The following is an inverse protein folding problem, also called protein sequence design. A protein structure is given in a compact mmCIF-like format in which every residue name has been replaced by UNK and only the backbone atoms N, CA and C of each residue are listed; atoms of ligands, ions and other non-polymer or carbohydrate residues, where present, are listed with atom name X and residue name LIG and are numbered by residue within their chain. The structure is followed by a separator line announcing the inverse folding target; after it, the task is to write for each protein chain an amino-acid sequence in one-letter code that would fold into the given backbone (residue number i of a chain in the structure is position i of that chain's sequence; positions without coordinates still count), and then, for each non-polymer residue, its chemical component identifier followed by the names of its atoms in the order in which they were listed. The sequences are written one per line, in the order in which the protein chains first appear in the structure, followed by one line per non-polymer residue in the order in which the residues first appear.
data_IF_889829352242
#
_entry.id   IF_889829352242
#
_cell.length_a   1.000
_cell.length_b   1.000
_cell.length_c   1.000
_cell.angle_alpha   90.00
_cell.angle_beta   90.00
_cell.angle_gamma   90.00
#
_symmetry.space_group_name_H-M   'P 1'
#
loop_
_entity.id
_entity.type
_entity.pdbx_description
1 polymer ?
2 water ?
#
# COMPACT_ATOMS: atom_id res chain seq x y z
N UNK A 2 -25.56 13.21 20.82
CA UNK A 2 -24.10 13.31 20.54
C UNK A 2 -23.46 11.95 20.73
N UNK A 3 -23.52 11.45 21.97
CA UNK A 3 -23.00 10.13 22.35
C UNK A 3 -23.61 8.97 21.55
N UNK A 4 -24.92 9.03 21.32
CA UNK A 4 -25.65 7.99 20.58
C UNK A 4 -25.23 7.93 19.11
N UNK A 5 -25.20 9.10 18.48
CA UNK A 5 -24.74 9.23 17.10
C UNK A 5 -23.28 8.83 16.96
N UNK A 6 -22.45 9.22 17.94
CA UNK A 6 -21.02 8.91 17.89
C UNK A 6 -20.79 7.41 17.93
N UNK A 7 -21.53 6.73 18.79
CA UNK A 7 -21.44 5.28 18.90
C UNK A 7 -21.79 4.61 17.56
N UNK A 8 -22.86 5.06 16.91
CA UNK A 8 -23.23 4.48 15.61
C UNK A 8 -22.13 4.64 14.56
N UNK A 9 -21.49 5.81 14.54
CA UNK A 9 -20.42 6.07 13.57
C UNK A 9 -19.21 5.19 13.83
N UNK A 10 -18.77 5.15 15.08
CA UNK A 10 -17.65 4.30 15.49
C UNK A 10 -17.92 2.82 15.18
N UNK A 11 -19.16 2.40 15.36
CA UNK A 11 -19.54 1.01 15.07
C UNK A 11 -19.40 0.64 13.59
N UNK A 12 -19.41 1.64 12.72
CA UNK A 12 -19.16 1.42 11.28
C UNK A 12 -17.73 0.94 10.99
N UNK A 13 -16.78 1.28 11.86
CA UNK A 13 -15.37 1.02 11.61
C UNK A 13 -14.70 0.15 12.69
N UNK A 14 -15.29 0.09 13.88
CA UNK A 14 -14.74 -0.68 15.00
C UNK A 14 -14.39 -2.13 14.66
N UNK A 15 -15.39 -2.91 14.16
CA UNK A 15 -15.14 -4.31 13.79
C UNK A 15 -14.01 -4.44 12.77
N UNK A 16 -13.99 -3.58 11.76
CA UNK A 16 -12.95 -3.60 10.75
C UNK A 16 -11.57 -3.30 11.31
N UNK A 17 -11.49 -2.33 12.21
CA UNK A 17 -10.21 -1.96 12.81
C UNK A 17 -9.63 -3.13 13.61
N UNK A 18 -10.50 -3.80 14.36
CA UNK A 18 -10.08 -4.97 15.14
C UNK A 18 -9.53 -6.07 14.22
N UNK A 19 -10.24 -6.34 13.13
CA UNK A 19 -9.81 -7.34 12.13
C UNK A 19 -8.47 -6.97 11.48
N UNK A 20 -8.32 -5.71 11.08
CA UNK A 20 -7.06 -5.24 10.51
C UNK A 20 -5.90 -5.34 11.48
N UNK A 21 -6.13 -4.93 12.73
CA UNK A 21 -5.12 -5.07 13.77
C UNK A 21 -4.66 -6.54 13.94
N UNK A 22 -5.60 -7.50 13.90
CA UNK A 22 -5.27 -8.93 14.00
C UNK A 22 -4.43 -9.41 12.79
N UNK A 23 -4.89 -9.06 11.59
CA UNK A 23 -4.21 -9.46 10.35
C UNK A 23 -2.82 -8.81 10.18
N UNK A 24 -2.69 -7.54 10.58
CA UNK A 24 -1.38 -6.87 10.59
C UNK A 24 -0.40 -7.59 11.53
N UNK A 25 -0.86 -7.93 12.73
CA UNK A 25 -0.07 -8.74 13.66
C UNK A 25 0.38 -10.06 13.04
N UNK A 26 -0.56 -10.81 12.44
CA UNK A 26 -0.23 -12.08 11.77
C UNK A 26 0.90 -11.85 10.75
N UNK A 27 0.72 -10.84 9.89
CA UNK A 27 1.71 -10.53 8.85
C UNK A 27 3.08 -10.23 9.45
N UNK A 28 3.12 -9.44 10.51
CA UNK A 28 4.38 -9.11 11.17
C UNK A 28 5.12 -10.37 11.66
N UNK A 29 4.36 -11.42 12.00
CA UNK A 29 4.94 -12.65 12.56
C UNK A 29 5.42 -13.64 11.50
N UNK A 30 4.98 -13.45 10.26
CA UNK A 30 5.35 -14.35 9.17
C UNK A 30 6.85 -14.36 8.95
N UNK A 31 7.38 -15.52 8.59
CA UNK A 31 8.79 -15.61 8.25
C UNK A 31 8.93 -15.37 6.75
N UNK A 32 9.76 -14.40 6.38
CA UNK A 32 9.97 -14.09 4.97
C UNK A 32 10.84 -15.17 4.33
N UNK A 33 10.44 -15.65 3.13
CA UNK A 33 11.30 -16.58 2.39
C UNK A 33 12.66 -15.96 2.09
N UNK A 34 13.68 -16.82 2.03
CA UNK A 34 15.04 -16.40 1.71
C UNK A 34 15.16 -15.57 0.43
N UNK A 35 14.35 -15.88 -0.58
CA UNK A 35 14.43 -15.14 -1.86
C UNK A 35 13.65 -13.81 -1.88
N UNK A 36 12.99 -13.48 -0.76
CA UNK A 36 12.22 -12.23 -0.62
C UNK A 36 11.19 -12.05 -1.75
N UNK A 37 10.59 -13.16 -2.16
CA UNK A 37 9.56 -13.21 -3.21
C UNK A 37 10.06 -12.64 -4.55
N UNK A 38 11.39 -12.61 -4.71
CA UNK A 38 12.02 -12.11 -5.92
C UNK A 38 12.49 -10.66 -5.81
N UNK A 39 12.17 -10.02 -4.68
CA UNK A 39 12.58 -8.64 -4.42
C UNK A 39 13.95 -8.67 -3.75
N UNK A 40 14.96 -8.99 -4.56
CA UNK A 40 16.33 -9.14 -4.07
C UNK A 40 17.31 -8.56 -5.08
N UNK A 41 18.56 -8.37 -4.67
CA UNK A 41 19.56 -7.70 -5.51
C UNK A 41 20.00 -8.49 -6.76
N UNK A 42 19.55 -9.74 -6.89
CA UNK A 42 19.84 -10.51 -8.11
C UNK A 42 18.86 -10.18 -9.24
N UNK A 43 17.70 -9.65 -8.90
CA UNK A 43 16.70 -9.26 -9.90
C UNK A 43 16.53 -7.75 -10.01
N UNK A 44 16.86 -7.04 -8.93
CA UNK A 44 16.82 -5.57 -8.92
C UNK A 44 18.20 -5.01 -8.56
N UNK A 45 18.80 -4.32 -9.52
CA UNK A 45 20.14 -3.75 -9.38
C UNK A 45 20.19 -2.69 -8.27
N UNK A 46 21.12 -2.86 -7.33
CA UNK A 46 21.35 -1.89 -6.27
C UNK A 46 21.91 -0.59 -6.81
N UNK A 47 21.74 0.48 -6.03
CA UNK A 47 22.32 1.79 -6.33
C UNK A 47 21.78 2.42 -7.61
N UNK A 48 20.55 2.05 -7.99
CA UNK A 48 19.91 2.67 -9.15
C UNK A 48 18.81 3.62 -8.71
N UNK A 49 18.14 3.26 -7.62
CA UNK A 49 17.03 4.04 -7.12
C UNK A 49 16.94 3.92 -5.61
N UNK A 50 16.68 5.03 -4.92
CA UNK A 50 16.67 5.02 -3.46
C UNK A 50 15.59 4.10 -2.89
N UNK A 51 14.44 4.03 -3.56
CA UNK A 51 13.32 3.25 -3.03
C UNK A 51 13.50 1.75 -3.26
N UNK A 52 14.07 1.38 -4.41
CA UNK A 52 14.52 0.01 -4.65
C UNK A 52 15.54 -0.39 -3.57
N UNK A 53 16.51 0.51 -3.32
CA UNK A 53 17.52 0.26 -2.28
C UNK A 53 16.91 0.08 -0.89
N UNK A 54 15.95 0.94 -0.54
CA UNK A 54 15.26 0.82 0.75
C UNK A 54 14.60 -0.57 0.88
N UNK A 55 14.00 -1.05 -0.21
CA UNK A 55 13.38 -2.37 -0.21
C UNK A 55 14.42 -3.46 -0.04
N UNK A 56 15.56 -3.32 -0.72
CA UNK A 56 16.63 -4.31 -0.62
C UNK A 56 17.27 -4.37 0.78
N UNK A 57 17.25 -3.25 1.50
CA UNK A 57 17.98 -3.11 2.76
C UNK A 57 17.13 -3.37 4.00
N UNK A 58 15.81 -3.22 3.89
CA UNK A 58 14.95 -3.11 5.07
C UNK A 58 13.78 -4.11 5.04
N UNK A 59 13.87 -5.15 5.86
CA UNK A 59 12.82 -6.16 5.93
C UNK A 59 11.47 -5.61 6.42
N UNK A 60 11.50 -4.52 7.19
CA UNK A 60 10.28 -3.87 7.67
C UNK A 60 9.50 -3.21 6.52
N UNK A 61 10.22 -2.55 5.62
CA UNK A 61 9.63 -1.94 4.43
C UNK A 61 9.06 -2.99 3.48
N UNK A 62 9.78 -4.11 3.33
CA UNK A 62 9.30 -5.24 2.54
C UNK A 62 8.02 -5.79 3.14
N UNK A 63 8.00 -5.97 4.46
CA UNK A 63 6.81 -6.48 5.15
C UNK A 63 5.63 -5.53 4.92
N UNK A 64 5.85 -4.23 5.06
CA UNK A 64 4.79 -3.24 4.73
C UNK A 64 4.29 -3.39 3.29
N UNK A 65 5.22 -3.57 2.36
CA UNK A 65 4.86 -3.76 0.95
C UNK A 65 3.98 -5.01 0.77
N UNK A 66 4.39 -6.11 1.39
CA UNK A 66 3.63 -7.36 1.31
C UNK A 66 2.22 -7.18 1.85
N UNK A 67 2.10 -6.57 3.03
CA UNK A 67 0.81 -6.32 3.67
C UNK A 67 -0.07 -5.39 2.84
N UNK A 68 0.54 -4.43 2.13
CA UNK A 68 -0.22 -3.56 1.20
C UNK A 68 -0.98 -4.33 0.12
N UNK A 69 -0.58 -5.59 -0.12
CA UNK A 69 -1.25 -6.46 -1.09
C UNK A 69 -1.91 -7.66 -0.39
N UNK A 70 -2.25 -7.49 0.89
CA UNK A 70 -2.87 -8.55 1.72
C UNK A 70 -2.02 -9.80 1.85
N UNK A 71 -0.70 -9.62 1.72
CA UNK A 71 0.29 -10.71 1.78
C UNK A 71 -0.08 -11.89 0.87
N UNK A 72 -0.58 -11.55 -0.32
CA UNK A 72 -0.91 -12.51 -1.34
C UNK A 72 0.41 -12.84 -2.01
N UNK A 73 1.01 -13.96 -1.60
CA UNK A 73 2.33 -14.35 -2.05
C UNK A 73 2.41 -14.55 -3.56
N UNK A 74 1.37 -15.12 -4.17
CA UNK A 74 1.35 -15.28 -5.63
C UNK A 74 1.35 -13.93 -6.36
N UNK A 75 0.59 -12.98 -5.83
CA UNK A 75 0.50 -11.66 -6.46
C UNK A 75 1.81 -10.89 -6.32
N UNK A 76 2.40 -10.96 -5.14
CA UNK A 76 3.69 -10.31 -4.88
C UNK A 76 4.76 -10.86 -5.82
N UNK A 77 4.83 -12.19 -5.93
CA UNK A 77 5.85 -12.82 -6.77
C UNK A 77 5.66 -12.46 -8.22
N UNK A 78 4.40 -12.45 -8.66
CA UNK A 78 4.09 -12.11 -10.05
C UNK A 78 4.49 -10.65 -10.37
N UNK A 79 4.11 -9.71 -9.51
CA UNK A 79 4.49 -8.31 -9.71
C UNK A 79 6.01 -8.18 -9.73
N UNK A 80 6.69 -8.82 -8.78
CA UNK A 80 8.17 -8.76 -8.71
C UNK A 80 8.81 -9.26 -10.01
N UNK A 81 8.30 -10.35 -10.56
CA UNK A 81 8.89 -10.89 -11.81
C UNK A 81 8.56 -10.03 -13.03
N UNK A 82 7.37 -9.43 -13.05
CA UNK A 82 7.05 -8.43 -14.07
C UNK A 82 7.95 -7.18 -13.99
N UNK A 83 8.09 -6.59 -12.81
CA UNK A 83 8.95 -5.40 -12.64
C UNK A 83 10.42 -5.67 -12.97
N UNK A 84 10.90 -6.87 -12.63
CA UNK A 84 12.29 -7.27 -12.97
C UNK A 84 12.57 -7.37 -14.47
N UNK A 85 11.53 -7.50 -15.28
CA UNK A 85 11.71 -7.55 -16.73
C UNK A 85 11.83 -6.16 -17.36
N UNK A 86 11.40 -5.11 -16.66
CA UNK A 86 11.38 -3.78 -17.28
C UNK A 86 12.79 -3.26 -17.59
N UNK A 87 12.86 -2.42 -18.61
CA UNK A 87 14.11 -1.79 -19.04
C UNK A 87 13.76 -0.43 -19.62
N UNK A 88 14.79 0.37 -19.91
CA UNK A 88 14.61 1.68 -20.55
C UNK A 88 15.99 2.14 -21.01
N UNK A 89 16.03 3.08 -21.95
CA UNK A 89 17.31 3.59 -22.45
C UNK A 89 17.95 4.60 -21.48
N UNK A 90 17.12 5.19 -20.62
CA UNK A 90 17.57 6.25 -19.71
C UNK A 90 17.46 5.91 -18.21
N UNK A 91 17.21 4.63 -17.90
CA UNK A 91 17.05 4.20 -16.51
C UNK A 91 15.81 4.76 -15.80
N UNK A 92 14.90 5.39 -16.55
CA UNK A 92 13.62 5.83 -15.98
C UNK A 92 12.89 4.65 -15.32
N UNK A 93 13.01 3.45 -15.88
CA UNK A 93 12.25 2.31 -15.33
C UNK A 93 12.59 2.04 -13.89
N UNK A 94 13.82 2.34 -13.48
CA UNK A 94 14.20 2.14 -12.08
C UNK A 94 13.45 3.08 -11.15
N UNK A 95 13.26 4.32 -11.57
CA UNK A 95 12.43 5.28 -10.85
C UNK A 95 10.96 4.80 -10.74
N UNK A 96 10.45 4.21 -11.80
CA UNK A 96 9.08 3.74 -11.80
C UNK A 96 8.91 2.53 -10.87
N UNK A 97 9.85 1.58 -10.94
CA UNK A 97 9.85 0.44 -10.01
C UNK A 97 9.87 0.97 -8.57
N UNK A 98 10.78 1.90 -8.30
CA UNK A 98 10.89 2.52 -6.98
C UNK A 98 9.59 3.19 -6.55
N UNK A 99 8.93 3.88 -7.50
CA UNK A 99 7.64 4.52 -7.20
C UNK A 99 6.60 3.48 -6.80
N UNK A 100 6.57 2.35 -7.51
CA UNK A 100 5.63 1.27 -7.19
C UNK A 100 5.84 0.74 -5.77
N UNK A 101 7.09 0.43 -5.42
CA UNK A 101 7.40 -0.06 -4.07
C UNK A 101 7.00 0.97 -3.02
N UNK A 102 7.47 2.21 -3.21
CA UNK A 102 7.20 3.32 -2.29
C UNK A 102 5.73 3.53 -2.09
N UNK A 103 4.96 3.47 -3.18
CA UNK A 103 3.52 3.68 -3.09
C UNK A 103 2.88 2.62 -2.18
N UNK A 104 3.24 1.35 -2.40
CA UNK A 104 2.72 0.26 -1.56
C UNK A 104 3.08 0.39 -0.09
N UNK A 105 4.37 0.52 0.21
CA UNK A 105 4.75 0.58 1.61
C UNK A 105 4.31 1.85 2.33
N UNK A 106 4.22 2.98 1.62
CA UNK A 106 3.73 4.23 2.26
C UNK A 106 2.22 4.22 2.53
N UNK A 107 1.44 3.69 1.59
CA UNK A 107 -0.02 3.53 1.81
C UNK A 107 -0.26 2.58 3.00
N UNK A 108 0.46 1.47 3.03
CA UNK A 108 0.28 0.52 4.12
C UNK A 108 0.71 1.12 5.46
N UNK A 109 1.81 1.86 5.43
CA UNK A 109 2.31 2.49 6.64
C UNK A 109 1.29 3.50 7.18
N UNK A 110 0.71 4.30 6.29
CA UNK A 110 -0.29 5.31 6.70
C UNK A 110 -1.54 4.63 7.23
N UNK A 111 -1.96 3.57 6.54
CA UNK A 111 -3.08 2.74 6.98
C UNK A 111 -2.84 2.13 8.37
N UNK A 112 -1.66 1.54 8.57
CA UNK A 112 -1.33 0.93 9.86
C UNK A 112 -1.25 1.95 10.98
N UNK A 113 -0.80 3.15 10.65
CA UNK A 113 -0.77 4.25 11.63
C UNK A 113 -2.17 4.61 12.09
N UNK A 114 -3.13 4.66 11.15
CA UNK A 114 -4.53 4.92 11.49
C UNK A 114 -5.14 3.82 12.37
N UNK A 115 -4.88 2.56 12.03
CA UNK A 115 -5.34 1.43 12.85
C UNK A 115 -4.75 1.51 14.27
N UNK A 116 -3.47 1.85 14.35
CA UNK A 116 -2.76 1.91 15.62
C UNK A 116 -3.22 3.08 16.50
N UNK A 117 -3.60 4.17 15.86
CA UNK A 117 -4.12 5.35 16.55
C UNK A 117 -5.54 5.12 17.07
N UNK A 118 -6.36 4.46 16.25
CA UNK A 118 -7.76 4.25 16.58
C UNK A 118 -7.98 3.00 17.46
N UNK A 119 -7.30 2.98 18.61
CA UNK A 119 -7.46 1.92 19.61
C UNK A 119 -8.90 1.90 20.14
N UNK A 120 -9.28 0.85 20.85
CA UNK A 120 -10.61 0.84 21.45
C UNK A 120 -10.75 1.98 22.46
N UNK A 121 -9.68 2.27 23.18
CA UNK A 121 -9.67 3.40 24.11
C UNK A 121 -9.88 4.74 23.44
N UNK A 122 -9.22 4.94 22.29
CA UNK A 122 -9.39 6.17 21.54
C UNK A 122 -10.80 6.26 20.93
N UNK A 123 -11.35 5.12 20.48
CA UNK A 123 -12.74 5.07 20.02
C UNK A 123 -13.73 5.51 21.12
N UNK A 124 -13.49 5.04 22.34
CA UNK A 124 -14.29 5.40 23.52
C UNK A 124 -14.14 6.91 23.75
N UNK A 125 -12.91 7.40 23.66
CA UNK A 125 -12.62 8.83 23.84
C UNK A 125 -13.39 9.69 22.82
N UNK A 126 -13.43 9.24 21.56
CA UNK A 126 -14.22 9.90 20.52
C UNK A 126 -15.72 9.95 20.80
N UNK A 127 -16.29 8.81 21.23
CA UNK A 127 -17.72 8.73 21.51
C UNK A 127 -18.09 9.74 22.63
N UNK A 128 -17.25 9.79 23.65
CA UNK A 128 -17.59 10.51 24.88
C UNK A 128 -17.27 11.99 24.84
N UNK A 129 -16.22 12.35 24.09
CA UNK A 129 -15.63 13.69 24.18
C UNK A 129 -15.70 14.57 22.93
N UNK A 130 -16.06 13.99 21.78
CA UNK A 130 -15.99 14.72 20.51
C UNK A 130 -17.35 15.07 19.96
N UNK A 131 -17.41 16.17 19.23
CA UNK A 131 -18.60 16.55 18.49
C UNK A 131 -18.83 15.50 17.42
N UNK A 132 -20.09 15.28 17.09
CA UNK A 132 -20.46 14.28 16.09
C UNK A 132 -19.91 14.62 14.69
N UNK A 133 -19.89 15.90 14.36
CA UNK A 133 -19.27 16.35 13.10
C UNK A 133 -17.84 15.85 12.97
N UNK A 134 -17.08 15.93 14.07
CA UNK A 134 -15.70 15.50 14.06
C UNK A 134 -15.57 13.97 13.98
N UNK A 135 -16.44 13.26 14.68
CA UNK A 135 -16.41 11.78 14.68
C UNK A 135 -16.71 11.26 13.27
N UNK A 136 -17.74 11.83 12.64
CA UNK A 136 -18.14 11.46 11.29
C UNK A 136 -16.98 11.68 10.31
N UNK A 137 -16.30 12.82 10.42
CA UNK A 137 -15.12 13.11 9.60
C UNK A 137 -13.99 12.09 9.78
N UNK A 138 -13.69 11.73 11.03
CA UNK A 138 -12.69 10.70 11.30
C UNK A 138 -13.11 9.34 10.73
N UNK A 139 -14.36 8.94 10.98
CA UNK A 139 -14.89 7.67 10.49
C UNK A 139 -14.84 7.59 8.96
N UNK A 140 -15.30 8.64 8.30
CA UNK A 140 -15.30 8.69 6.84
C UNK A 140 -13.88 8.72 6.28
N UNK A 141 -12.99 9.40 6.99
CA UNK A 141 -11.58 9.42 6.61
C UNK A 141 -10.95 8.03 6.70
N UNK A 142 -11.25 7.29 7.76
CA UNK A 142 -10.73 5.92 7.86
C UNK A 142 -11.20 5.08 6.67
N UNK A 143 -12.46 5.22 6.29
CA UNK A 143 -13.00 4.48 5.14
C UNK A 143 -12.33 4.89 3.83
N UNK A 144 -12.00 6.18 3.71
CA UNK A 144 -11.24 6.69 2.55
C UNK A 144 -9.84 6.08 2.47
N UNK A 145 -9.21 5.92 3.63
CA UNK A 145 -7.91 5.28 3.73
C UNK A 145 -7.97 3.81 3.29
N UNK A 146 -8.99 3.09 3.75
CA UNK A 146 -9.29 1.74 3.27
C UNK A 146 -9.49 1.70 1.75
N UNK A 147 -10.22 2.67 1.20
CA UNK A 147 -10.40 2.73 -0.25
C UNK A 147 -9.09 3.01 -0.99
N UNK A 148 -8.24 3.89 -0.46
CA UNK A 148 -6.94 4.16 -1.08
C UNK A 148 -6.14 2.87 -1.19
N UNK A 149 -6.16 2.11 -0.10
CA UNK A 149 -5.52 0.81 -0.05
C UNK A 149 -6.05 -0.13 -1.14
N UNK A 150 -7.37 -0.24 -1.24
CA UNK A 150 -7.98 -1.09 -2.25
C UNK A 150 -7.77 -0.58 -3.70
N UNK A 151 -7.70 0.74 -3.90
CA UNK A 151 -7.42 1.26 -5.25
C UNK A 151 -5.98 0.91 -5.66
N UNK A 152 -5.05 0.97 -4.70
CA UNK A 152 -3.67 0.52 -4.91
C UNK A 152 -3.62 -0.95 -5.32
N UNK A 153 -4.36 -1.81 -4.60
CA UNK A 153 -4.40 -3.22 -4.92
C UNK A 153 -4.90 -3.42 -6.34
N UNK A 154 -5.96 -2.72 -6.71
CA UNK A 154 -6.49 -2.73 -8.09
C UNK A 154 -5.48 -2.22 -9.15
N UNK A 155 -4.69 -1.18 -8.85
CA UNK A 155 -3.60 -0.78 -9.77
C UNK A 155 -2.65 -1.96 -10.04
N UNK A 156 -2.23 -2.64 -8.97
CA UNK A 156 -1.35 -3.81 -9.10
C UNK A 156 -2.00 -4.93 -9.92
N UNK A 157 -3.26 -5.26 -9.62
CA UNK A 157 -4.02 -6.23 -10.42
C UNK A 157 -4.02 -5.85 -11.89
N UNK A 158 -4.21 -4.57 -12.17
CA UNK A 158 -4.29 -4.09 -13.54
C UNK A 158 -2.94 -4.11 -14.27
N UNK A 159 -1.86 -3.75 -13.58
CA UNK A 159 -0.50 -3.87 -14.14
C UNK A 159 -0.23 -5.33 -14.54
N UNK A 160 -0.52 -6.24 -13.61
CA UNK A 160 -0.41 -7.69 -13.88
C UNK A 160 -1.27 -8.05 -15.10
N UNK A 161 -2.49 -7.53 -15.13
CA UNK A 161 -3.41 -7.68 -16.27
C UNK A 161 -2.80 -7.28 -17.62
N UNK A 162 -2.15 -6.11 -17.67
CA UNK A 162 -1.49 -5.66 -18.91
C UNK A 162 -0.40 -6.62 -19.35
N UNK A 163 0.38 -7.11 -18.39
CA UNK A 163 1.42 -8.07 -18.71
C UNK A 163 0.78 -9.36 -19.24
N UNK A 164 -0.24 -9.86 -18.55
CA UNK A 164 -0.91 -11.10 -18.98
C UNK A 164 -1.53 -10.98 -20.36
N UNK A 165 -2.05 -9.80 -20.69
CA UNK A 165 -2.63 -9.51 -22.01
C UNK A 165 -1.63 -9.21 -23.12
N UNK A 166 -0.34 -9.13 -22.79
CA UNK A 166 0.70 -8.76 -23.74
C UNK A 166 0.39 -7.39 -24.37
N UNK A 167 -0.13 -6.47 -23.58
CA UNK A 167 -0.38 -5.09 -24.06
C UNK A 167 0.83 -4.51 -24.79
N UNK A 168 0.62 -4.10 -26.05
CA UNK A 168 1.70 -3.54 -26.88
C UNK A 168 2.88 -4.46 -27.19
N UNK A 169 2.76 -5.74 -26.86
CA UNK A 169 3.87 -6.69 -27.01
C UNK A 169 4.82 -6.73 -25.83
N UNK A 170 4.36 -6.27 -24.66
CA UNK A 170 5.22 -6.12 -23.46
C UNK A 170 5.81 -7.42 -22.86
N UNK A 171 5.19 -8.56 -23.13
CA UNK A 171 5.76 -9.85 -22.70
C UNK A 171 7.14 -10.14 -23.29
N UNK A 172 7.36 -9.66 -24.51
CA UNK A 172 8.58 -9.94 -25.25
C UNK A 172 9.56 -8.78 -25.27
N UNK A 173 9.21 -7.68 -24.59
CA UNK A 173 10.03 -6.49 -24.70
C UNK A 173 9.88 -5.68 -23.41
N UNK A 174 10.93 -5.70 -22.59
CA UNK A 174 10.91 -5.02 -21.29
C UNK A 174 10.88 -3.49 -21.39
N UNK A 175 11.32 -2.95 -22.52
CA UNK A 175 11.22 -1.50 -22.73
C UNK A 175 9.78 -1.11 -22.97
N UNK A 176 9.09 -1.90 -23.78
CA UNK A 176 7.67 -1.69 -24.01
C UNK A 176 6.89 -1.88 -22.70
N UNK A 177 7.22 -2.94 -21.96
CA UNK A 177 6.64 -3.15 -20.64
C UNK A 177 6.76 -1.92 -19.71
N UNK A 178 7.96 -1.36 -19.59
CA UNK A 178 8.17 -0.13 -18.79
C UNK A 178 7.25 1.01 -19.24
N UNK A 179 7.07 1.16 -20.55
CA UNK A 179 6.22 2.21 -21.10
C UNK A 179 4.74 1.92 -20.85
N UNK A 180 4.33 0.66 -21.02
CA UNK A 180 2.93 0.30 -20.73
C UNK A 180 2.54 0.61 -19.29
N UNK A 181 3.42 0.26 -18.36
CA UNK A 181 3.16 0.47 -16.94
C UNK A 181 3.15 1.99 -16.68
N UNK A 182 4.12 2.70 -17.27
CA UNK A 182 4.19 4.15 -17.09
C UNK A 182 2.91 4.83 -17.58
N UNK A 183 2.57 4.60 -18.84
CA UNK A 183 1.40 5.26 -19.45
C UNK A 183 0.10 4.85 -18.76
N UNK A 184 -0.01 3.56 -18.45
CA UNK A 184 -1.23 3.07 -17.85
C UNK A 184 -1.45 3.54 -16.43
N UNK A 185 -0.38 3.64 -15.63
CA UNK A 185 -0.53 3.63 -14.16
C UNK A 185 0.27 4.64 -13.36
N UNK A 186 1.31 5.23 -13.94
CA UNK A 186 2.16 6.13 -13.16
C UNK A 186 1.37 7.29 -12.54
N UNK A 187 0.43 7.84 -13.29
CA UNK A 187 -0.42 8.97 -12.82
C UNK A 187 -1.26 8.59 -11.62
N UNK A 188 -1.64 7.31 -11.54
CA UNK A 188 -2.49 6.77 -10.47
C UNK A 188 -1.77 6.41 -9.18
N UNK A 189 -0.43 6.35 -9.22
CA UNK A 189 0.38 5.94 -8.08
C UNK A 189 0.65 7.15 -7.21
N UNK A 190 0.01 7.21 -6.05
CA UNK A 190 0.13 8.43 -5.23
C UNK A 190 -0.23 8.18 -3.79
N UNK A 191 0.76 7.78 -3.01
CA UNK A 191 0.55 7.51 -1.59
C UNK A 191 0.34 8.77 -0.75
N UNK A 192 0.62 9.94 -1.33
CA UNK A 192 0.42 11.20 -0.60
C UNK A 192 -1.02 11.41 -0.15
N UNK A 193 -1.97 10.99 -0.98
CA UNK A 193 -3.39 11.06 -0.64
C UNK A 193 -3.68 10.33 0.69
N UNK A 194 -3.16 9.10 0.83
CA UNK A 194 -3.25 8.33 2.10
C UNK A 194 -2.60 9.07 3.27
N UNK A 195 -1.43 9.66 3.03
CA UNK A 195 -0.78 10.50 4.04
C UNK A 195 -1.63 11.70 4.46
N UNK A 196 -2.28 12.36 3.50
CA UNK A 196 -3.21 13.47 3.81
C UNK A 196 -4.40 12.99 4.64
N UNK A 197 -4.98 11.86 4.25
CA UNK A 197 -6.12 11.30 4.97
C UNK A 197 -5.72 10.95 6.41
N UNK A 198 -4.55 10.32 6.57
CA UNK A 198 -4.04 10.00 7.90
C UNK A 198 -3.88 11.28 8.74
N UNK A 199 -3.29 12.32 8.15
CA UNK A 199 -3.11 13.62 8.85
C UNK A 199 -4.43 14.18 9.38
N UNK A 200 -5.48 14.04 8.57
CA UNK A 200 -6.83 14.44 8.93
C UNK A 200 -7.46 13.58 10.03
N UNK A 201 -6.97 12.36 10.18
CA UNK A 201 -7.39 11.54 11.31
C UNK A 201 -6.60 11.93 12.56
N UNK A 202 -5.29 12.10 12.40
CA UNK A 202 -4.38 12.39 13.52
C UNK A 202 -4.66 13.74 14.16
N UNK A 203 -4.92 14.76 13.34
CA UNK A 203 -4.98 16.14 13.87
C UNK A 203 -6.00 16.34 15.00
N UNK A 204 -7.29 16.00 14.78
CA UNK A 204 -8.28 16.12 15.87
C UNK A 204 -7.95 15.28 17.10
N UNK A 205 -7.16 14.23 16.90
CA UNK A 205 -6.76 13.37 17.99
C UNK A 205 -5.47 13.88 18.62
#
# INVERSE_FOLDING_TARGET
GAMGENEKLINKIGPNIEMFAQTINTDIQKIEPNDQFGINKTLFTEKKDNNIDFMLKDNRLRRLFYSSLNYDENKIKKLATILAQTSSSNDYHYTLIGLIFWTGFKIQEAFESAVNILTKDEQKRLIFNFRTKTVKEIQENFEKLMQERNSWIKIVDNIIGEYDKNTGGCKADGKILGEVIRVGYEHELDSNKSMQILNNIETPLKTCCDHIHY
#
